data_IF_738235906956
#
_entry.id   IF_738235906956
#
_cell.length_a   1.000
_cell.length_b   1.000
_cell.length_c   1.000
_cell.angle_alpha   90.00
_cell.angle_beta   90.00
_cell.angle_gamma   90.00
#
_symmetry.space_group_name_H-M   'P 1'
#
loop_
_entity.id
_entity.type
_entity.pdbx_description
1 polymer ?
#
# COMPACT_ATOMS: atom_id res chain seq x y z
N UNK A 1 17.48 -15.92 5.30
CA UNK A 1 17.13 -15.32 3.67
C UNK A 1 16.64 -16.49 2.87
N UNK A 2 17.58 -17.86 3.32
CA UNK A 2 17.69 -18.88 2.11
C UNK A 2 15.86 -19.10 1.95
N UNK A 3 15.35 -19.33 3.16
CA UNK A 3 13.77 -19.98 3.24
C UNK A 3 12.54 -18.71 2.53
N UNK A 4 12.89 -17.89 2.36
CA UNK A 4 11.72 -16.65 1.55
C UNK A 4 12.03 -16.81 0.01
N UNK A 5 13.16 -17.79 -0.47
CA UNK A 5 13.39 -18.16 -2.17
C UNK A 5 12.53 -19.36 -1.98
N UNK A 6 12.13 -19.98 -1.24
CA UNK A 6 11.58 -21.59 -1.16
C UNK A 6 9.96 -21.38 -1.02
N UNK A 7 9.48 -20.13 -0.74
CA UNK A 7 8.28 -20.43 -0.57
C UNK A 7 7.88 -20.87 -1.78
N UNK A 8 6.35 -21.32 -2.19
CA UNK A 8 5.18 -21.45 -3.29
C UNK A 8 4.66 -20.04 -2.95
N UNK A 9 4.73 -19.80 -4.25
CA UNK A 9 4.67 -18.20 -4.73
C UNK A 9 2.57 -18.26 -4.46
N UNK A 10 2.38 -19.47 -4.46
CA UNK A 10 0.90 -19.04 -4.59
C UNK A 10 0.47 -20.08 -3.12
N UNK A 11 1.20 -19.65 -2.06
CA UNK A 11 0.81 -20.33 -0.73
C UNK A 11 0.37 -19.54 -0.42
N UNK A 12 -1.18 -20.03 0.39
CA UNK A 12 -2.30 -18.86 1.15
C UNK A 12 -1.24 -17.91 2.20
N UNK A 13 -0.36 -18.60 2.66
CA UNK A 13 0.16 -18.27 4.29
C UNK A 13 1.54 -16.93 3.86
N UNK A 14 0.95 -16.39 2.87
CA UNK A 14 2.05 -15.72 2.46
C UNK A 14 2.28 -14.27 2.55
N UNK A 15 1.05 -14.32 3.19
CA UNK A 15 0.59 -12.67 3.82
C UNK A 15 -0.36 -12.15 2.74
N UNK A 16 -1.05 -10.99 2.97
CA UNK A 16 -1.68 -10.00 2.44
C UNK A 16 -0.95 -9.43 1.41
N UNK A 17 0.05 -8.57 1.62
CA UNK A 17 0.80 -7.72 0.80
C UNK A 17 1.45 -8.66 0.00
N UNK A 18 1.86 -10.22 0.11
CA UNK A 18 2.96 -10.49 -1.14
C UNK A 18 1.90 -10.96 -1.82
N UNK A 19 0.25 -12.02 -1.67
CA UNK A 19 -0.17 -12.49 -2.62
C UNK A 19 -1.21 -11.37 -2.98
N UNK A 20 -1.97 -10.36 -2.91
CA UNK A 20 -2.03 -9.36 -3.23
C UNK A 20 -1.27 -7.99 -4.26
N UNK A 21 0.12 -8.10 -4.51
CA UNK A 21 0.87 -7.80 -5.28
C UNK A 21 0.98 -8.48 -6.62
N UNK A 22 1.20 -10.38 -5.72
CA UNK A 22 1.15 -11.25 -7.06
C UNK A 22 0.30 -11.21 -7.83
N UNK A 23 -1.08 -10.97 -7.13
CA UNK A 23 -2.58 -10.99 -8.42
C UNK A 23 -2.52 -9.44 -8.73
N UNK A 24 -1.82 -8.56 -8.50
CA UNK A 24 -1.42 -7.97 -9.43
C UNK A 24 -0.61 -7.93 -10.73
N UNK A 25 -0.16 -8.52 -10.40
CA UNK A 25 1.33 -9.03 -11.33
C UNK A 25 0.57 -9.41 -12.47
N UNK A 26 0.06 -10.66 -11.92
CA UNK A 26 -0.72 -12.12 -12.40
C UNK A 26 -1.98 -11.29 -13.59
N UNK A 27 -2.59 -10.29 -13.17
CA UNK A 27 -3.66 -9.61 -13.92
C UNK A 27 -3.17 -8.46 -14.90
N UNK A 28 -1.78 -8.38 -14.95
CA UNK A 28 -1.51 -7.42 -15.48
C UNK A 28 -1.50 -6.05 -15.34
N UNK A 29 -1.81 -5.50 -13.94
CA UNK A 29 -1.87 -4.29 -13.82
C UNK A 29 -0.61 -3.73 -13.12
N UNK A 30 0.38 -4.33 -12.91
CA UNK A 30 1.58 -4.12 -12.79
C UNK A 30 2.72 -4.79 -13.39
N UNK A 31 3.37 -4.53 -13.97
CA UNK A 31 4.74 -5.51 -15.02
C UNK A 31 5.29 -6.53 -13.39
N UNK A 32 5.58 -7.32 -13.91
CA UNK A 32 6.18 -8.37 -12.94
C UNK A 32 8.05 -7.34 -12.10
N UNK A 33 8.34 -6.46 -13.17
CA UNK A 33 9.47 -5.80 -12.60
C UNK A 33 9.02 -4.53 -12.90
N UNK A 34 8.08 -3.89 -11.81
CA UNK A 34 7.78 -2.60 -11.63
C UNK A 34 8.77 -1.29 -11.14
N UNK A 35 8.79 -0.82 -11.68
CA UNK A 35 10.38 0.37 -11.61
C UNK A 35 10.57 1.18 -10.48
N UNK A 36 9.59 1.07 -9.48
CA UNK A 36 9.52 1.01 -7.82
C UNK A 36 8.22 0.58 -7.10
N UNK A 37 8.95 -0.12 -6.31
CA UNK A 37 7.73 -0.76 -5.24
C UNK A 37 7.91 0.27 -3.38
N UNK A 38 7.16 1.12 -3.63
CA UNK A 38 6.74 1.25 -1.89
C UNK A 38 6.11 0.69 -0.94
N UNK A 39 6.38 0.16 0.09
CA UNK A 39 5.71 -0.12 1.28
C UNK A 39 5.46 1.12 2.41
N UNK A 40 4.35 1.25 2.86
CA UNK A 40 3.92 2.24 3.26
C UNK A 40 3.45 1.32 4.83
N UNK A 41 4.04 1.29 6.38
CA UNK A 41 4.87 0.76 7.13
C UNK A 41 4.33 1.52 8.38
N UNK A 42 3.15 0.77 9.26
CA UNK A 42 2.93 1.05 10.41
C UNK A 42 4.54 1.73 11.40
N UNK A 43 3.75 2.62 12.80
CA UNK A 43 5.38 3.10 13.45
C UNK A 43 4.97 1.91 14.49
N UNK A 44 5.52 0.62 14.38
CA UNK A 44 5.44 0.05 14.76
C UNK A 44 6.71 -1.06 14.75
N UNK A 45 7.39 -1.49 15.85
CA UNK A 45 8.30 -2.45 15.83
C UNK A 45 8.22 -4.10 14.09
N UNK A 46 6.72 -4.49 14.57
CA UNK A 46 6.27 -5.14 13.45
C UNK A 46 6.14 -4.66 12.25
N UNK A 47 5.37 -3.28 12.07
CA UNK A 47 5.31 -2.78 10.67
C UNK A 47 7.08 -2.83 10.54
N UNK A 48 7.90 -2.32 10.86
CA UNK A 48 9.34 -2.10 10.40
C UNK A 48 9.98 -3.56 10.05
N UNK A 49 10.12 -4.24 10.90
CA UNK A 49 10.22 -5.76 10.52
C UNK A 49 9.46 -6.83 9.31
N UNK A 50 8.02 -6.14 9.20
CA UNK A 50 7.29 -6.52 7.66
C UNK A 50 7.97 -5.66 6.67
N UNK A 51 8.16 -4.30 6.82
CA UNK A 51 8.55 -3.77 5.69
C UNK A 51 10.27 -4.16 4.93
N UNK A 52 11.05 -4.55 5.90
CA UNK A 52 12.21 -4.95 5.77
C UNK A 52 12.28 -6.61 5.21
N UNK A 53 11.45 -7.24 5.57
CA UNK A 53 11.23 -8.60 4.77
C UNK A 53 10.26 -8.54 3.58
N UNK A 54 9.40 -7.54 3.28
CA UNK A 54 9.34 -7.39 1.85
C UNK A 54 10.19 -6.80 0.92
N UNK A 55 11.08 -5.63 1.46
CA UNK A 55 11.78 -5.42 0.98
C UNK A 55 13.01 -6.04 0.16
N UNK A 56 13.48 -7.33 1.29
CA UNK A 56 14.26 -8.64 0.98
C UNK A 56 13.52 -9.50 0.34
N UNK A 57 12.15 -9.71 0.44
CA UNK A 57 11.42 -10.48 -0.49
C UNK A 57 11.46 -10.00 -2.10
N UNK A 58 11.27 -8.99 -2.19
CA UNK A 58 10.75 -8.06 -3.46
C UNK A 58 12.24 -8.12 -4.60
N UNK A 59 13.43 -7.89 -3.66
CA UNK A 59 14.55 -7.68 -4.19
C UNK A 59 15.11 -9.30 -4.75
N UNK A 60 15.29 -9.70 -3.84
CA UNK A 60 15.90 -11.28 -4.03
C UNK A 60 15.05 -12.10 -5.13
N UNK A 61 13.80 -12.15 -4.94
CA UNK A 61 12.24 -12.87 -5.86
C UNK A 61 12.58 -12.56 -7.12
N UNK A 62 12.45 -11.32 -6.82
CA UNK A 62 11.88 -10.68 -8.65
C UNK A 62 13.22 -9.82 -9.24
N UNK A 63 13.53 -9.09 -8.31
CA UNK A 63 15.24 -8.35 -9.06
C UNK A 63 14.71 -7.17 -9.21
N UNK A 64 13.56 -6.55 -8.19
CA UNK A 64 13.43 -5.16 -8.55
C UNK A 64 14.67 -4.44 -7.52
N UNK A 65 15.03 -3.39 -8.57
CA UNK A 65 16.10 -2.79 -7.74
C UNK A 65 15.61 -1.48 -7.03
N UNK A 66 14.43 -0.78 -7.03
CA UNK A 66 13.60 -0.09 -6.19
C UNK A 66 12.71 -0.70 -5.28
N UNK A 67 12.81 -1.21 -4.30
CA UNK A 67 12.14 -1.53 -3.39
C UNK A 67 12.68 -1.00 -2.53
N UNK A 68 11.32 -0.16 -1.34
CA UNK A 68 11.56 0.31 -0.12
C UNK A 68 10.39 0.77 0.52
N UNK A 69 10.89 0.78 2.33
CA UNK A 69 9.14 0.88 3.14
C UNK A 69 9.42 2.38 3.82
N UNK A 70 8.24 2.97 4.13
CA UNK A 70 8.46 4.17 4.81
C UNK A 70 7.35 4.00 5.68
N UNK A 71 8.17 4.33 7.16
CA UNK A 71 7.63 4.64 8.19
C UNK A 71 6.35 5.99 7.93
N UNK A 72 5.01 5.41 8.44
CA UNK A 72 4.27 6.13 8.70
C UNK A 72 4.10 6.60 10.16
N UNK A 73 4.49 7.76 10.53
CA UNK A 73 4.44 8.23 11.96
C UNK A 73 3.46 8.37 12.19
N UNK A 74 3.61 7.82 13.62
CA UNK A 74 1.97 7.91 14.54
C UNK A 74 0.99 6.88 14.32
N UNK A 75 1.34 5.56 12.80
CA UNK A 75 0.30 4.68 12.84
C UNK A 75 0.78 3.44 13.15
N UNK A 76 -0.22 3.67 14.56
CA UNK A 76 -0.24 2.46 15.21
C UNK A 76 -1.12 2.25 16.21
N UNK A 77 -1.58 1.21 16.70
CA UNK A 77 -2.91 0.63 16.83
C UNK A 77 -2.87 0.61 18.36
N UNK A 78 -1.43 0.76 19.37
CA UNK A 78 -1.78 0.83 20.54
C UNK A 78 -1.56 1.98 21.31
N UNK A 79 -1.77 3.68 20.47
CA UNK A 79 -2.27 4.91 20.84
C UNK A 79 -3.05 5.23 19.75
N UNK A 80 -4.35 5.25 19.95
CA UNK A 80 -5.74 5.85 19.24
C UNK A 80 -5.35 7.05 19.01
N UNK A 81 -5.16 8.21 20.19
CA UNK A 81 -5.25 9.84 19.73
C UNK A 81 -3.65 9.71 18.41
N UNK A 82 -2.48 9.15 18.58
CA UNK A 82 -1.68 9.23 17.36
C UNK A 82 -2.15 8.88 16.17
N UNK A 83 -3.22 7.48 16.45
CA UNK A 83 -3.47 6.87 14.70
C UNK A 83 -4.56 7.96 14.49
N UNK A 84 -5.20 8.37 15.11
CA UNK A 84 -5.99 9.18 14.45
C UNK A 84 -5.63 10.68 14.12
N UNK A 85 -4.78 11.59 14.77
CA UNK A 85 -4.60 12.77 14.95
C UNK A 85 -3.19 12.88 13.86
N UNK A 86 -2.54 11.84 14.05
CA UNK A 86 -1.14 11.94 12.75
C UNK A 86 -0.88 10.73 12.06
N UNK A 87 -1.71 9.76 12.42
CA UNK A 87 -0.77 8.46 11.75
C UNK A 87 -1.79 8.14 10.20
N UNK A 88 -2.88 8.42 10.35
CA UNK A 88 -4.11 8.45 9.02
C UNK A 88 -3.52 10.19 8.22
N UNK A 89 -3.25 10.74 8.39
CA UNK A 89 -2.96 12.34 7.90
C UNK A 89 -1.23 11.78 7.37
N UNK A 90 -0.68 11.23 7.98
CA UNK A 90 1.04 11.21 7.69
C UNK A 90 1.00 9.72 6.61
N UNK A 91 -0.17 9.21 6.73
CA UNK A 91 -0.50 8.10 5.48
C UNK A 91 -0.76 8.78 4.06
N UNK A 92 -1.95 9.22 4.00
CA UNK A 92 -2.33 9.61 3.18
C UNK A 92 -1.00 11.50 2.94
N UNK A 93 -0.29 11.77 3.42
CA UNK A 93 0.72 12.85 3.26
C UNK A 93 1.78 11.53 2.45
N UNK A 94 2.42 10.86 2.96
CA UNK A 94 3.00 9.77 2.26
C UNK A 94 2.83 9.52 0.95
N UNK A 95 1.30 8.87 0.61
CA UNK A 95 0.85 8.22 -0.82
C UNK A 95 0.82 9.48 -1.20
N UNK A 96 0.21 11.06 -1.35
CA UNK A 96 0.62 12.31 -1.89
C UNK A 96 1.33 12.06 -2.77
N UNK A 97 3.10 12.27 -1.39
CA UNK A 97 4.01 12.71 -2.26
C UNK A 97 4.99 11.46 -3.16
N UNK A 98 4.46 10.36 -2.76
CA UNK A 98 5.06 8.98 -3.96
C UNK A 98 4.32 9.22 -5.44
N UNK A 99 3.03 9.42 -5.12
CA UNK A 99 2.12 9.29 -6.22
C UNK A 99 2.79 10.98 -7.13
N UNK A 100 3.11 12.38 -6.61
CA UNK A 100 3.41 13.64 -7.31
C UNK A 100 4.51 13.11 -7.53
N UNK A 101 5.71 12.69 -7.14
CA UNK A 101 6.97 11.73 -7.64
C UNK A 101 7.40 11.58 -8.91
N UNK A 102 6.22 10.30 -9.37
CA UNK A 102 5.84 9.79 -10.44
C UNK A 102 4.75 10.83 -11.88
N UNK A 103 5.00 10.35 -12.74
CA UNK A 103 4.09 10.57 -14.17
C UNK A 103 2.91 10.13 -14.06
N UNK A 104 1.87 10.88 -14.20
CA UNK A 104 0.63 10.62 -14.00
C UNK A 104 -0.13 9.30 -15.05
N UNK A 105 -0.68 8.44 -14.13
CA UNK A 105 -1.22 7.25 -14.81
C UNK A 105 -0.02 5.88 -14.92
N UNK A 106 1.15 6.35 -13.75
CA UNK A 106 2.15 5.41 -13.59
C UNK A 106 2.10 4.91 -12.47
N UNK A 107 0.94 5.33 -11.56
CA UNK A 107 1.01 4.76 -10.16
C UNK A 107 -0.15 4.10 -9.79
N UNK A 108 0.22 2.73 -9.17
CA UNK A 108 -1.09 2.08 -8.57
C UNK A 108 -1.17 2.15 -7.15
N UNK A 109 -1.88 2.07 -6.25
CA UNK A 109 -2.30 2.14 -4.83
C UNK A 109 -2.69 0.78 -4.74
N UNK A 110 -2.27 0.02 -4.12
CA UNK A 110 -2.54 -1.67 -3.36
C UNK A 110 -2.80 -1.07 -1.57
N UNK A 111 -4.29 -1.28 -1.33
CA UNK A 111 -4.75 -1.31 -0.13
C UNK A 111 -5.46 -2.66 0.59
N UNK A 112 -4.57 -3.64 0.46
CA UNK A 112 -4.99 -4.85 0.42
C UNK A 112 -4.69 -5.02 2.19
N UNK A 113 -3.42 -4.59 2.30
CA UNK A 113 -2.34 -4.91 4.07
C UNK A 113 -3.11 -4.10 5.00
N UNK A 114 -2.93 -3.98 6.33
CA UNK A 114 -2.91 -2.95 6.82
C UNK A 114 -4.61 -2.87 7.63
N UNK A 115 -4.38 -1.79 8.77
CA UNK A 115 -5.76 -1.67 8.88
C UNK A 115 -7.01 -1.16 8.79
N UNK A 116 -8.25 -1.60 8.70
CA UNK A 116 -9.77 -1.22 7.97
C UNK A 116 -9.48 0.46 7.75
N UNK A 117 -8.76 1.84 8.84
CA UNK A 117 -9.19 2.24 8.86
C UNK A 117 -7.95 3.18 8.15
N UNK A 118 -6.89 2.39 7.71
CA UNK A 118 -6.13 2.19 6.47
C UNK A 118 -6.17 2.34 4.86
N UNK A 119 -7.54 1.15 4.53
CA UNK A 119 -8.00 0.53 3.63
C UNK A 119 -8.69 2.01 3.44
N UNK A 120 -9.20 2.36 4.20
CA UNK A 120 -10.57 3.50 3.85
C UNK A 120 -9.73 4.84 3.57
N UNK A 121 -9.01 5.34 3.99
CA UNK A 121 -8.01 6.45 3.81
C UNK A 121 -7.30 5.95 2.73
N UNK A 122 -6.57 5.36 2.22
CA UNK A 122 -6.18 4.95 0.99
C UNK A 122 -7.23 5.03 -0.38
N UNK A 123 -8.09 4.28 -0.23
CA UNK A 123 -9.18 4.61 -1.06
C UNK A 123 -9.75 6.23 -1.41
N UNK A 124 -9.78 6.52 -0.70
CA UNK A 124 -10.52 7.91 -0.28
C UNK A 124 -9.36 8.61 -0.97
N UNK A 125 -7.81 8.90 -0.45
CA UNK A 125 -6.68 9.69 -1.02
C UNK A 125 -6.60 9.14 -2.35
N UNK A 126 -6.38 7.67 -2.54
CA UNK A 126 -6.63 7.86 -4.36
C UNK A 126 -7.33 8.08 -5.28
N UNK A 127 -9.03 7.78 -5.00
CA UNK A 127 -9.82 8.73 -6.01
C UNK A 127 -9.68 10.24 -5.76
N UNK A 128 -9.41 11.03 -4.65
CA UNK A 128 -9.32 12.19 -4.52
C UNK A 128 -7.91 12.59 -5.80
N UNK A 129 -6.98 11.71 -5.49
CA UNK A 129 -5.25 11.90 -6.82
C UNK A 129 -5.65 11.77 -7.76
N UNK A 130 -6.99 11.03 -8.20
CA UNK A 130 -7.27 10.28 -9.75
C UNK A 130 -6.20 8.56 -9.72
N UNK A 131 -6.07 8.12 -8.65
CA UNK A 131 -4.74 7.06 -8.84
C UNK A 131 -5.45 5.77 -8.35
N UNK A 132 -5.54 5.13 -9.24
CA UNK A 132 -6.35 3.55 -9.17
C UNK A 132 -5.70 2.90 -7.88
N UNK A 133 -6.57 2.35 -7.48
CA UNK A 133 -6.77 1.53 -5.43
C UNK A 133 -7.03 0.18 -6.10
N UNK A 134 -6.45 -0.62 -5.48
CA UNK A 134 -6.74 -1.93 -5.77
C UNK A 134 -6.78 -2.44 -4.22
N UNK A 135 -7.50 -4.05 -4.01
CA UNK A 135 -7.71 -4.69 -3.04
C UNK A 135 -8.40 -5.70 -3.11
N UNK A 136 -7.33 -6.81 -2.50
CA UNK A 136 -8.07 -8.10 -2.54
C UNK A 136 -8.54 -8.55 -1.42
N UNK A 137 -9.86 -9.05 -1.00
CA UNK A 137 -10.25 -9.85 0.02
C UNK A 137 -9.89 -10.77 0.13
N UNK A 138 -9.24 -11.54 1.60
CA UNK A 138 -9.01 -12.96 2.09
C UNK A 138 -9.89 -13.97 1.19
N UNK A 139 -11.08 -13.78 0.75
CA UNK A 139 -12.40 -14.97 0.64
C UNK A 139 -12.17 -14.43 -1.33
N UNK A 140 -11.67 -13.64 -1.54
CA UNK A 140 -11.76 -13.20 -2.77
C UNK A 140 -10.24 -14.11 -4.06
N UNK A 141 -10.73 -15.02 -5.00
CA UNK A 141 -9.55 -15.34 -5.85
C UNK A 141 -8.78 -14.19 -6.56
N UNK A 142 -9.48 -12.76 -6.60
CA UNK A 142 -9.00 -12.34 -7.51
C UNK A 142 -8.80 -10.74 -6.79
N UNK A 143 -7.80 -9.85 -7.23
CA UNK A 143 -7.39 -8.51 -6.84
C UNK A 143 -8.77 -7.87 -7.48
N UNK A 144 -9.42 -6.58 -6.66
CA UNK A 144 -9.94 -5.93 -7.85
C UNK A 144 -9.90 -4.18 -7.33
N UNK A 145 -9.71 -3.89 -8.23
CA UNK A 145 -10.30 -2.60 -8.59
C UNK A 145 -11.75 -1.24 -7.63
N UNK A 146 -10.79 -0.61 -6.92
CA UNK A 146 -12.20 0.18 -6.49
C UNK A 146 -12.53 1.19 -7.73
N UNK A 147 -13.85 1.01 -7.80
CA UNK A 147 -14.61 1.45 -8.75
C UNK A 147 -14.43 2.96 -8.51
N UNK A 148 -14.02 4.02 -9.61
CA UNK A 148 -13.79 5.54 -9.69
C UNK A 148 -15.65 6.09 -9.09
N UNK A 149 -15.38 6.97 -7.98
CA UNK A 149 -16.56 7.45 -7.57
C UNK A 149 -16.47 9.11 -7.78
N UNK A 150 -17.59 9.49 -7.76
CA UNK A 150 -17.61 10.70 -8.35
C UNK A 150 -17.30 11.88 -6.73
N UNK A 151 -16.15 11.83 -5.85
CA UNK A 151 -15.82 12.66 -4.99
C UNK A 151 -15.22 13.91 -5.61
N UNK A 152 -15.83 15.15 -4.91
CA UNK A 152 -14.87 16.30 -4.83
C UNK A 152 -14.49 16.71 -3.98
N UNK A 153 -13.16 17.32 -3.86
CA UNK A 153 -13.11 18.06 -2.32
C UNK A 153 -13.30 19.52 -2.26
N UNK A 154 -13.97 19.64 -1.31
CA UNK A 154 -14.45 20.96 -1.10
C UNK A 154 -13.34 21.53 -0.38
N UNK A 155 -12.42 22.43 -0.85
CA UNK A 155 -11.41 23.32 -0.38
C UNK A 155 -12.19 24.31 0.52
N UNK A 156 -12.91 24.90 0.51
CA UNK A 156 -13.34 25.77 1.45
C UNK A 156 -14.15 25.51 2.56
N UNK A 157 -14.20 23.84 2.72
CA UNK A 157 -15.03 23.37 3.73
C UNK A 157 -13.29 22.92 4.89
N UNK A 158 -12.07 22.47 4.08
CA UNK A 158 -10.71 22.19 3.97
C UNK A 158 -10.31 23.41 4.97
N UNK A 159 -10.25 24.45 4.80
CA UNK A 159 -9.69 25.48 4.96
C UNK A 159 -10.44 26.23 6.08
N UNK A 160 -11.51 26.09 6.53
CA UNK A 160 -12.36 26.23 7.63
C UNK A 160 -11.63 25.51 9.19
N UNK A 161 -11.27 24.52 8.92
CA UNK A 161 -11.06 23.27 9.80
C UNK A 161 -9.36 23.32 10.00
#
# INVERSE_FOLDING_TARGET
MQYLKTLDPDASDLGAEITSIQSMMHNGIIHEKPAELVFLVSDTDDGILTGSILVSYYKSRYGIDKVTYQICTGLRDDDVVRFRGEGLRNLVRNLAQHVRKNPQGTTAINATGGYKAQILFAGVAGQVMKVPVYYKHESFGEIIALPPLPVSFDMELWLEN
#
